data_IF_399628407445
#
_entry.id   IF_399628407445
#
_cell.length_a   1.000
_cell.length_b   1.000
_cell.length_c   1.000
_cell.angle_alpha   90.00
_cell.angle_beta   90.00
_cell.angle_gamma   90.00
#
_symmetry.space_group_name_H-M   'P 1'
#
loop_
_entity.id
_entity.type
_entity.pdbx_description
1 polymer ?
#
# COMPACT_ATOMS: atom_id res chain seq x y z
N UNK A 1 -17.53 1.67 22.99
CA UNK A 1 -15.68 1.89 23.80
C UNK A 1 -15.01 2.98 23.41
N UNK A 2 -15.13 3.57 24.53
CA UNK A 2 -13.59 4.58 24.53
C UNK A 2 -13.41 5.14 25.66
N UNK A 3 -12.08 4.83 25.75
CA UNK A 3 -11.23 5.09 26.27
C UNK A 3 -10.21 6.70 27.01
N UNK A 4 -10.67 7.22 27.73
CA UNK A 4 -10.54 8.65 28.21
C UNK A 4 -9.18 8.56 28.93
N UNK A 5 -7.91 9.06 28.82
CA UNK A 5 -7.09 8.99 29.82
C UNK A 5 -6.64 10.28 30.24
N UNK A 6 -6.56 10.50 31.69
CA UNK A 6 -6.14 11.66 31.87
C UNK A 6 -5.10 12.14 32.73
N UNK A 7 -4.32 12.80 32.91
CA UNK A 7 -2.94 12.93 33.92
C UNK A 7 -3.22 13.39 35.76
N UNK A 8 -4.58 14.12 35.88
CA UNK A 8 -4.82 14.69 36.65
C UNK A 8 -6.17 14.96 37.22
N UNK A 9 -6.71 14.03 38.26
CA UNK A 9 -7.97 13.62 38.24
C UNK A 9 -8.80 14.87 39.11
N UNK A 10 -10.39 15.28 38.78
CA UNK A 10 -11.08 15.29 39.46
C UNK A 10 -12.38 15.25 39.23
N UNK A 11 -13.12 14.78 40.00
CA UNK A 11 -14.94 14.93 39.86
C UNK A 11 -15.34 15.28 38.38
N UNK A 12 -15.48 16.20 38.00
CA UNK A 12 -15.40 17.34 37.29
C UNK A 12 -15.32 16.76 35.56
N UNK A 13 -14.70 16.29 35.66
CA UNK A 13 -13.83 15.38 34.36
C UNK A 13 -15.08 14.33 33.81
N UNK A 14 -15.01 13.71 34.74
CA UNK A 14 -16.07 12.47 34.33
C UNK A 14 -17.19 12.99 33.62
N UNK A 15 -18.01 13.79 34.22
CA UNK A 15 -19.19 14.74 33.71
C UNK A 15 -18.96 15.71 32.38
N UNK A 16 -17.95 16.33 32.15
CA UNK A 16 -17.43 16.70 31.31
C UNK A 16 -17.60 15.36 29.92
N UNK A 17 -16.36 14.81 30.41
CA UNK A 17 -16.13 13.87 29.34
C UNK A 17 -17.28 12.84 28.84
N UNK A 18 -17.81 12.62 29.66
CA UNK A 18 -19.83 12.08 29.07
C UNK A 18 -20.44 13.10 28.07
N UNK A 19 -20.53 14.39 28.82
CA UNK A 19 -21.07 15.69 27.59
C UNK A 19 -20.64 15.53 26.64
N UNK A 20 -19.26 15.78 26.60
CA UNK A 20 -18.56 15.77 25.11
C UNK A 20 -18.78 14.62 24.21
N UNK A 21 -18.79 13.59 24.52
CA UNK A 21 -18.84 12.04 24.23
C UNK A 21 -20.16 12.23 23.68
N UNK A 22 -21.45 12.16 24.51
CA UNK A 22 -22.92 12.65 24.11
C UNK A 22 -22.97 13.65 22.78
N UNK A 23 -22.81 15.12 23.06
CA UNK A 23 -23.04 15.80 22.01
C UNK A 23 -21.68 15.43 21.20
N UNK A 24 -20.86 14.70 20.91
CA UNK A 24 -20.40 14.33 19.66
C UNK A 24 -21.41 12.76 18.87
N UNK A 25 -22.22 12.45 19.43
CA UNK A 25 -23.32 11.37 18.88
C UNK A 25 -22.63 9.71 19.54
N UNK A 26 -21.71 10.07 20.15
CA UNK A 26 -20.97 8.53 20.37
C UNK A 26 -21.72 7.82 21.84
N UNK A 27 -22.47 6.72 22.05
CA UNK A 27 -23.27 6.22 22.89
C UNK A 27 -21.79 5.91 23.92
N UNK A 28 -22.10 5.94 25.16
CA UNK A 28 -21.05 5.31 26.09
C UNK A 28 -21.44 4.53 27.50
N UNK A 29 -21.27 3.21 26.85
CA UNK A 29 -21.42 2.16 28.09
C UNK A 29 -21.39 2.64 29.63
N UNK A 30 -20.03 2.70 29.63
CA UNK A 30 -19.04 3.01 30.53
C UNK A 30 -17.62 4.11 30.55
N UNK A 31 -17.44 4.49 31.51
CA UNK A 31 -16.21 5.46 31.56
C UNK A 31 -15.74 5.17 33.18
N UNK A 32 -13.90 4.71 32.69
CA UNK A 32 -13.47 4.03 33.53
C UNK A 32 -11.94 5.13 33.61
N UNK A 33 -11.90 6.31 34.51
CA UNK A 33 -10.96 6.69 35.11
C UNK A 33 -9.55 5.98 36.17
N UNK A 34 -8.48 6.32 35.41
CA UNK A 34 -7.42 5.49 36.34
C UNK A 34 -6.27 7.02 36.78
N UNK A 35 -5.82 6.61 37.51
CA UNK A 35 -4.43 7.62 38.01
C UNK A 35 -3.16 6.14 37.62
N UNK A 36 -3.20 5.18 37.24
CA UNK A 36 -2.35 3.87 36.58
C UNK A 36 -1.42 4.35 35.51
N UNK A 37 -0.21 4.63 35.19
CA UNK A 37 0.06 5.06 34.22
C UNK A 37 -0.43 3.68 33.31
N UNK A 38 -0.85 3.85 31.91
CA UNK A 38 -0.96 2.80 30.79
C UNK A 38 0.18 1.69 31.07
N UNK A 39 -0.05 0.63 30.78
CA UNK A 39 0.71 -0.63 30.17
C UNK A 39 1.28 -0.31 28.78
N UNK A 40 2.76 0.29 28.73
CA UNK A 40 3.27 0.31 27.62
C UNK A 40 3.81 -1.13 27.03
N UNK A 41 4.16 -1.36 26.10
CA UNK A 41 4.77 -2.55 25.00
C UNK A 41 6.04 -1.98 25.65
N UNK A 42 7.03 -3.47 26.01
CA UNK A 42 8.48 -2.97 26.48
C UNK A 42 9.50 -2.99 25.16
N UNK A 43 9.07 -3.43 24.35
CA UNK A 43 9.22 -3.03 22.83
C UNK A 43 9.50 -1.75 22.18
N UNK A 44 8.52 -0.97 22.49
CA UNK A 44 7.74 -0.14 21.99
C UNK A 44 7.32 1.24 23.12
N UNK A 45 8.24 1.90 23.63
CA UNK A 45 7.96 2.77 25.29
C UNK A 45 6.55 3.69 24.83
N UNK A 46 6.53 3.54 23.82
CA UNK A 46 5.20 4.63 22.85
C UNK A 46 4.04 3.88 22.92
N UNK A 47 4.29 2.56 23.00
CA UNK A 47 2.80 1.77 22.30
C UNK A 47 2.36 1.11 23.37
N UNK A 48 0.71 1.25 23.82
CA UNK A 48 -0.15 0.38 24.93
C UNK A 48 0.00 -0.82 24.23
N UNK A 49 0.04 -1.65 25.57
CA UNK A 49 0.23 -2.75 25.84
C UNK A 49 -1.33 -3.16 26.01
N UNK A 50 -2.11 -3.50 25.15
CA UNK A 50 -3.52 -3.71 25.11
C UNK A 50 -3.82 -5.14 25.97
N UNK A 51 -2.94 -5.75 25.90
CA UNK A 51 -3.36 -7.39 26.91
C UNK A 51 -3.03 -7.11 28.31
N UNK A 52 -2.07 -6.23 28.79
CA UNK A 52 -1.89 -5.49 30.07
C UNK A 52 -2.95 -4.92 30.70
N UNK A 53 -3.28 -3.76 29.44
CA UNK A 53 -4.24 -2.68 29.71
C UNK A 53 -5.60 -3.87 30.33
N UNK A 54 -5.86 -4.40 29.71
CA UNK A 54 -7.40 -5.95 29.21
C UNK A 54 -7.06 -6.51 30.79
N UNK A 55 -5.99 -6.77 30.90
CA UNK A 55 -6.08 -7.83 32.39
C UNK A 55 -6.30 -6.39 33.49
N UNK A 56 -5.66 -5.15 33.37
CA UNK A 56 -5.80 -4.53 34.47
C UNK A 56 -7.85 -3.62 34.56
N UNK A 57 -8.37 -3.77 33.43
CA UNK A 57 -9.53 -3.51 33.48
C UNK A 57 -10.58 -4.65 33.92
N UNK A 58 -9.91 -5.70 33.89
CA UNK A 58 -11.05 -6.77 34.04
C UNK A 58 -12.20 -7.33 32.95
N UNK A 59 -12.08 -6.87 32.24
CA UNK A 59 -12.73 -6.57 31.29
C UNK A 59 -12.83 -8.28 30.93
N UNK A 60 -14.10 -8.95 30.92
CA UNK A 60 -14.87 -10.20 30.63
C UNK A 60 -14.03 -10.65 29.08
N UNK A 61 -13.66 -11.96 28.80
CA UNK A 61 -13.09 -11.98 27.60
C UNK A 61 -13.69 -12.25 26.58
N UNK A 62 -13.94 -11.15 25.92
CA UNK A 62 -14.85 -11.13 24.55
C UNK A 62 -13.69 -11.71 23.50
N UNK A 63 -14.43 -13.09 23.56
CA UNK A 63 -14.01 -13.57 22.47
C UNK A 63 -13.58 -12.76 21.48
N UNK A 64 -12.34 -12.37 20.98
CA UNK A 64 -12.00 -11.77 19.56
C UNK A 64 -12.47 -12.53 18.83
N UNK A 65 -13.38 -12.77 18.06
CA UNK A 65 -13.58 -13.40 17.04
C UNK A 65 -13.35 -12.09 15.69
N UNK A 66 -12.01 -12.42 15.47
CA UNK A 66 -10.82 -12.31 14.42
C UNK A 66 -11.57 -13.51 13.43
N UNK A 67 -12.98 -13.70 13.27
CA UNK A 67 -13.46 -14.22 12.41
C UNK A 67 -13.37 -13.90 10.86
N UNK A 68 -12.40 -12.64 10.60
CA UNK A 68 -11.78 -12.34 9.38
C UNK A 68 -10.99 -13.46 9.40
N UNK A 69 -11.10 -14.22 7.89
CA UNK A 69 -10.18 -15.00 7.64
C UNK A 69 -8.56 -13.58 7.61
N UNK A 70 -7.81 -14.25 8.16
CA UNK A 70 -6.20 -13.47 7.45
C UNK A 70 -5.72 -14.34 6.20
N UNK A 71 -6.59 -14.57 5.41
CA UNK A 71 -6.37 -14.43 3.89
C UNK A 71 -5.74 -13.11 3.24
N UNK A 72 -4.39 -12.92 3.76
CA UNK A 72 -4.04 -11.81 2.61
C UNK A 72 -4.32 -12.98 1.54
N UNK A 73 -4.98 -11.75 0.39
CA UNK A 73 -5.65 -12.46 -0.97
C UNK A 73 -3.75 -12.62 -1.42
N UNK A 74 -3.51 -14.25 -1.49
CA UNK A 74 -2.62 -14.65 -2.56
C UNK A 74 -2.48 -13.96 -3.73
N UNK A 75 -3.09 -13.70 -4.09
CA UNK A 75 -3.61 -12.30 -5.53
C UNK A 75 -2.68 -11.45 -5.38
N UNK A 76 -2.80 -10.55 -4.19
CA UNK A 76 -2.28 -9.01 -3.57
C UNK A 76 -1.03 -9.43 -3.81
N UNK A 77 -0.67 -10.29 -2.80
CA UNK A 77 1.26 -10.43 -2.84
C UNK A 77 1.81 -11.14 -3.67
N UNK A 78 1.15 -11.98 -4.62
CA UNK A 78 1.50 -12.73 -6.05
C UNK A 78 1.74 -11.31 -7.12
N UNK A 79 0.51 -10.45 -7.04
CA UNK A 79 0.69 -9.34 -8.00
C UNK A 79 1.79 -8.26 -7.64
N UNK A 80 2.09 -8.38 -6.19
CA UNK A 80 3.45 -7.05 -5.99
C UNK A 80 4.31 -7.43 -6.32
N UNK A 81 5.08 -9.07 -6.23
CA UNK A 81 5.95 -9.69 -6.52
C UNK A 81 6.15 -10.25 -7.89
N UNK A 82 5.10 -10.23 -8.54
CA UNK A 82 5.36 -10.22 -9.97
C UNK A 82 5.26 -8.73 -10.85
N UNK A 83 5.19 -8.15 -10.48
CA UNK A 83 5.12 -6.70 -10.72
C UNK A 83 6.74 -6.30 -10.39
N UNK A 84 7.09 -6.43 -9.07
CA UNK A 84 8.73 -6.37 -8.46
C UNK A 84 9.53 -7.07 -9.58
N UNK A 85 9.42 -8.60 -9.99
CA UNK A 85 10.18 -9.15 -10.83
C UNK A 85 10.34 -8.35 -12.38
N UNK A 86 9.18 -8.02 -12.78
CA UNK A 86 9.23 -7.44 -14.06
C UNK A 86 9.46 -6.17 -14.20
N UNK A 87 9.22 -5.43 -13.34
CA UNK A 87 9.75 -4.01 -13.56
C UNK A 87 11.60 -3.91 -12.97
N UNK A 88 12.31 -5.16 -12.23
CA UNK A 88 13.61 -5.41 -12.03
C UNK A 88 13.82 -5.66 -12.89
N UNK A 89 13.42 -6.31 -13.51
CA UNK A 89 14.38 -7.46 -14.70
C UNK A 89 14.28 -6.06 -16.09
N UNK A 90 13.30 -5.27 -16.28
CA UNK A 90 13.05 -4.07 -17.07
C UNK A 90 13.73 -3.00 -16.67
N UNK A 91 14.41 -2.78 -15.45
CA UNK A 91 14.97 -1.69 -14.65
C UNK A 91 16.71 -2.17 -15.21
N UNK A 92 16.71 -3.13 -14.63
CA UNK A 92 18.04 -3.87 -14.93
C UNK A 92 18.62 -4.10 -16.76
N UNK A 93 17.78 -4.29 -17.18
CA UNK A 93 18.53 -4.41 -18.68
C UNK A 93 18.20 -2.84 -19.43
N UNK A 94 17.44 -2.02 -18.61
CA UNK A 94 17.30 -0.45 -18.96
C UNK A 94 18.60 0.31 -18.55
N UNK A 95 18.83 -0.25 -17.56
CA UNK A 95 20.40 0.64 -16.88
C UNK A 95 21.61 -0.03 -17.38
N UNK A 96 21.86 -0.99 -17.81
CA UNK A 96 23.31 -1.79 -18.16
C UNK A 96 23.15 -1.98 -19.74
N UNK A 97 21.85 -2.24 -20.17
CA UNK A 97 21.56 -2.67 -22.17
C UNK A 97 20.91 -1.26 -22.50
N UNK A 98 21.18 -0.22 -22.35
CA UNK A 98 20.24 1.05 -23.07
C UNK A 98 20.18 1.02 -24.66
N UNK A 99 21.26 0.90 -25.18
CA UNK A 99 21.44 0.73 -26.23
C UNK A 99 20.61 -0.08 -27.34
N UNK A 100 21.07 -1.67 -26.61
CA UNK A 100 20.38 -2.82 -27.32
C UNK A 100 18.65 -2.74 -27.06
N UNK A 101 18.10 -2.15 -26.11
CA UNK A 101 16.81 -1.73 -26.01
C UNK A 101 16.42 -0.98 -26.75
N UNK A 102 17.50 0.32 -27.32
CA UNK A 102 16.57 0.86 -27.75
C UNK A 102 16.90 0.56 -29.69
N UNK A 103 17.73 -0.31 -30.15
CA UNK A 103 17.59 -1.32 -31.47
C UNK A 103 16.68 -1.96 -31.28
N UNK A 104 16.20 -2.63 -30.30
CA UNK A 104 15.38 -3.96 -30.21
C UNK A 104 13.70 -2.88 -29.99
N UNK A 105 13.68 -1.36 -30.08
CA UNK A 105 12.44 -1.25 -30.28
C UNK A 105 12.74 -0.22 -32.03
N UNK A 106 13.25 -0.33 -32.38
CA UNK A 106 13.82 0.28 -33.70
C UNK A 106 14.52 1.83 -33.68
N UNK A 107 14.23 2.07 -32.46
CA UNK A 107 14.93 3.46 -32.10
C UNK A 107 16.38 3.62 -32.25
N UNK A 108 16.64 4.78 -32.78
CA UNK A 108 18.34 5.29 -32.85
C UNK A 108 18.93 5.51 -31.31
N UNK A 109 19.85 5.31 -30.97
CA UNK A 109 20.44 5.51 -29.92
C UNK A 109 21.53 6.66 -29.53
N UNK A 110 21.25 7.89 -29.76
CA UNK A 110 22.25 8.37 -29.57
C UNK A 110 22.64 8.23 -28.01
N UNK A 111 24.07 9.11 -27.27
CA UNK A 111 24.09 8.98 -26.02
C UNK A 111 22.74 9.89 -24.92
N UNK A 112 21.96 10.88 -25.76
CA UNK A 112 21.21 11.28 -24.60
C UNK A 112 20.00 10.81 -24.99
N UNK A 113 19.45 9.86 -25.44
CA UNK A 113 18.23 8.83 -25.49
C UNK A 113 18.75 7.69 -24.36
N UNK A 114 20.33 7.19 -24.44
CA UNK A 114 20.63 6.23 -23.83
C UNK A 114 20.75 6.39 -22.23
N UNK A 115 20.79 8.01 -22.12
CA UNK A 115 21.19 8.10 -20.75
C UNK A 115 19.66 8.08 -20.19
N UNK A 116 18.68 8.63 -21.01
CA UNK A 116 16.98 8.77 -20.44
C UNK A 116 16.76 7.46 -20.08
N UNK A 117 17.35 6.65 -21.19
CA UNK A 117 16.38 4.97 -20.64
C UNK A 117 17.17 4.55 -19.42
N UNK A 118 18.69 4.94 -19.44
CA UNK A 118 19.07 4.25 -18.04
C UNK A 118 18.66 5.20 -16.92
N UNK A 119 17.96 6.66 -16.86
CA UNK A 119 17.32 6.67 -15.85
C UNK A 119 15.78 6.20 -15.32
N UNK A 120 14.97 5.86 -16.96
CA UNK A 120 13.81 5.51 -16.50
C UNK A 120 14.64 3.61 -15.61
N UNK A 121 15.42 3.15 -16.24
CA UNK A 121 15.83 1.97 -15.92
C UNK A 121 15.88 1.91 -14.08
N UNK A 122 16.98 2.88 -13.51
CA UNK A 122 16.77 3.51 -12.23
C UNK A 122 15.70 3.14 -11.33
N UNK A 123 14.54 4.14 -12.15
CA UNK A 123 13.63 4.72 -11.78
C UNK A 123 12.47 3.16 -11.87
N UNK A 124 12.65 1.76 -12.71
CA UNK A 124 11.95 1.02 -12.40
C UNK A 124 12.75 -0.31 -11.35
N UNK A 125 13.72 0.12 -11.02
CA UNK A 125 14.37 -0.62 -10.45
C UNK A 125 13.92 0.00 -8.69
N UNK A 126 13.47 1.05 -8.47
CA UNK A 126 13.33 2.34 -7.67
C UNK A 126 11.72 1.28 -7.29
N UNK A 127 11.03 1.28 -8.62
CA UNK A 127 9.52 1.04 -8.22
C UNK A 127 9.28 -0.78 -7.75
N UNK A 128 10.38 -1.53 -8.66
CA UNK A 128 10.61 -2.75 -7.86
C UNK A 128 10.81 -3.49 -7.08
N UNK A 129 12.07 -2.35 -6.44
CA UNK A 129 12.11 -2.43 -4.68
C UNK A 129 10.89 -1.87 -3.75
N UNK A 130 10.04 -1.23 -3.91
CA UNK A 130 8.96 -0.57 -3.62
C UNK A 130 7.82 -1.70 -3.15
N UNK A 131 7.29 -2.07 -4.71
CA UNK A 131 7.08 -3.68 -4.36
C UNK A 131 7.59 -4.56 -3.90
N UNK A 132 8.69 -5.29 -3.95
CA UNK A 132 8.97 -6.05 -3.49
C UNK A 132 8.95 -6.18 -2.00
N UNK A 133 8.95 -4.71 -1.15
CA UNK A 133 9.04 -4.25 -0.03
C UNK A 133 7.52 -4.54 0.60
N UNK A 134 6.30 -4.16 -0.72
CA UNK A 134 5.31 -3.57 -0.06
C UNK A 134 4.29 -4.95 0.17
N UNK A 135 5.44 -6.29 -0.85
CA UNK A 135 4.25 -7.44 -1.01
C UNK A 135 3.56 -8.21 0.42
N UNK A 136 4.23 -7.89 1.62
CA UNK A 136 3.77 -8.43 2.74
C UNK A 136 2.87 -7.60 3.37
N UNK A 137 2.33 -6.18 3.12
CA UNK A 137 1.70 -5.21 3.27
C UNK A 137 -0.16 -5.82 3.44
N UNK A 138 -0.90 -5.36 3.79
CA UNK A 138 -2.06 -5.70 3.57
C UNK A 138 -2.17 -3.89 2.46
N UNK A 139 -2.63 -4.32 1.42
CA UNK A 139 -2.91 -3.42 0.74
C UNK A 139 -4.42 -2.72 0.38
N UNK A 140 -4.16 -1.66 1.22
CA UNK A 140 -5.65 -1.08 1.61
C UNK A 140 -5.12 0.36 2.37
N UNK A 141 -6.33 1.22 2.91
CA UNK A 141 -6.35 2.64 3.86
C UNK A 141 -5.40 3.21 3.26
N UNK A 142 -4.82 4.18 4.22
CA UNK A 142 -4.31 5.63 3.88
C UNK A 142 -2.87 4.82 3.83
N UNK A 143 -1.97 3.91 4.00
CA UNK A 143 -0.69 3.74 4.17
C UNK A 143 -0.32 2.66 2.74
N UNK A 144 -0.83 1.80 2.71
CA UNK A 144 -0.60 1.29 0.90
C UNK A 144 -0.98 1.59 0.33
N UNK A 145 -2.14 2.47 -0.28
CA UNK A 145 -3.23 2.69 -0.80
C UNK A 145 -2.10 3.51 -2.03
N UNK A 146 -1.20 4.63 -1.52
CA UNK A 146 -0.27 5.43 -2.90
C UNK A 146 0.65 4.28 -3.38
N UNK A 147 0.92 3.24 -2.93
CA UNK A 147 1.77 2.18 -3.67
C UNK A 147 1.00 1.76 -4.54
N UNK A 148 -0.07 1.18 -4.54
CA UNK A 148 -1.09 0.35 -5.48
C UNK A 148 -1.43 1.40 -6.10
N UNK A 149 -1.54 2.86 -6.57
CA UNK A 149 -1.83 4.02 -7.10
C UNK A 149 -0.65 4.51 -8.00
N UNK A 150 0.59 3.99 -7.35
CA UNK A 150 1.55 4.72 -8.34
C UNK A 150 1.67 3.80 -9.20
N UNK A 151 1.48 2.49 -8.91
CA UNK A 151 1.31 1.04 -9.64
C UNK A 151 0.86 0.79 -10.70
N UNK A 152 -0.16 1.50 -10.76
CA UNK A 152 -1.69 1.60 -11.24
C UNK A 152 -1.55 2.86 -12.14
N UNK A 153 -1.06 3.99 -11.54
CA UNK A 153 -0.71 4.88 -12.94
C UNK A 153 0.35 4.80 -13.52
N UNK A 154 1.59 4.18 -12.95
CA UNK A 154 2.83 3.90 -14.08
C UNK A 154 2.04 2.83 -15.21
N UNK A 155 1.65 1.73 -15.13
CA UNK A 155 1.16 0.80 -16.10
C UNK A 155 0.17 1.34 -16.79
N UNK A 156 -0.83 1.93 -16.56
CA UNK A 156 -2.39 2.48 -16.84
C UNK A 156 -1.59 3.89 -18.22
N UNK A 157 -0.12 4.58 -18.11
CA UNK A 157 0.31 6.02 -18.67
C UNK A 157 0.81 5.08 -19.69
N UNK A 158 1.99 3.77 -19.17
CA UNK A 158 2.86 3.22 -20.05
C UNK A 158 2.07 2.30 -20.76
N UNK A 159 0.79 2.01 -20.49
CA UNK A 159 -0.38 1.14 -21.45
C UNK A 159 -0.81 2.05 -22.69
N UNK A 160 -1.16 3.32 -22.40
CA UNK A 160 -1.28 4.31 -23.55
C UNK A 160 -0.35 5.35 -24.53
N UNK A 161 0.67 5.13 -23.45
CA UNK A 161 1.44 5.71 -24.35
C UNK A 161 1.96 4.57 -25.80
N UNK A 162 2.34 3.22 -25.66
CA UNK A 162 2.43 2.25 -26.02
C UNK A 162 1.34 2.01 -27.57
N UNK A 163 -0.02 1.92 -26.92
CA UNK A 163 -1.07 2.21 -28.01
C UNK A 163 -0.87 2.93 -28.90
N UNK A 164 -0.57 4.20 -28.40
CA UNK A 164 0.29 5.30 -29.51
C UNK A 164 1.28 4.79 -30.71
N UNK A 165 2.58 4.12 -29.57
CA UNK A 165 3.40 3.73 -30.74
C UNK A 165 2.48 2.52 -31.89
N UNK A 166 2.20 1.28 -30.84
CA UNK A 166 1.20 0.71 -32.10
C UNK A 166 0.85 1.64 -33.28
N UNK A 167 -0.09 2.25 -33.27
CA UNK A 167 -0.58 3.15 -34.44
C UNK A 167 0.48 3.92 -35.25
N UNK A 168 2.09 3.82 -34.76
CA UNK A 168 3.15 4.66 -36.24
C UNK A 168 3.24 3.05 -36.95
N UNK A 169 3.43 3.74 -38.24
CA UNK A 169 4.03 2.89 -39.40
C UNK A 169 5.31 2.07 -38.91
N UNK A 170 5.32 0.90 -39.61
CA UNK A 170 6.35 -0.13 -38.72
C UNK A 170 6.47 -0.54 -37.19
N UNK A 171 5.50 -0.98 -36.26
CA UNK A 171 4.93 -1.29 -34.69
C UNK A 171 6.17 -2.67 -34.79
N UNK A 172 7.62 -2.82 -34.10
CA UNK A 172 8.28 -3.75 -34.13
C UNK A 172 7.44 -4.77 -33.01
N UNK A 173 7.89 -6.20 -32.92
CA UNK A 173 6.45 -7.01 -31.66
C UNK A 173 6.82 -6.36 -30.45
N UNK A 174 8.31 -5.70 -30.00
CA UNK A 174 8.87 -5.33 -29.15
C UNK A 174 7.40 -4.30 -28.19
N UNK A 175 6.94 -3.28 -28.62
CA UNK A 175 6.02 -2.68 -28.00
C UNK A 175 5.12 -3.28 -28.09
N UNK A 176 4.42 -4.42 -29.08
CA UNK A 176 3.46 -5.44 -28.74
C UNK A 176 3.33 -6.27 -27.20
N UNK A 177 4.49 -6.54 -26.91
CA UNK A 177 4.39 -7.73 -25.86
C UNK A 177 4.47 -6.21 -24.86
N UNK A 178 5.08 -5.17 -24.67
CA UNK A 178 5.24 -4.17 -23.70
C UNK A 178 3.73 -4.12 -23.27
N UNK A 179 3.25 -3.52 -24.19
CA UNK A 179 1.32 -3.30 -23.92
C UNK A 179 0.60 -4.38 -23.62
N UNK A 180 1.20 -5.69 -23.90
CA UNK A 180 0.12 -6.65 -23.32
C UNK A 180 0.49 -6.54 -21.29
N UNK A 181 1.83 -6.96 -21.38
CA UNK A 181 2.27 -6.61 -19.99
C UNK A 181 1.96 -5.36 -19.01
N UNK A 182 1.76 -4.22 -19.84
CA UNK A 182 1.15 -3.25 -19.13
C UNK A 182 0.06 -2.78 -19.22
N UNK A 183 -1.10 -4.07 -20.01
CA UNK A 183 -2.42 -3.49 -19.99
C UNK A 183 -3.07 -4.83 -18.67
N UNK A 184 -2.17 -5.78 -18.49
CA UNK A 184 -2.14 -6.78 -17.79
C UNK A 184 -2.61 -6.35 -16.28
N UNK A 185 -1.34 -5.35 -16.29
CA UNK A 185 -0.33 -5.17 -14.56
C UNK A 185 -1.98 -3.22 -14.38
N UNK A 186 -1.82 -2.74 -15.40
CA UNK A 186 -3.36 -1.81 -15.18
C UNK A 186 -4.21 -2.21 -14.57
N UNK A 187 -4.90 -3.19 -15.09
CA UNK A 187 -6.32 -3.59 -15.30
C UNK A 187 -6.15 -4.27 -13.97
N UNK A 188 -5.30 -5.34 -13.30
CA UNK A 188 -4.87 -6.03 -12.34
C UNK A 188 -5.09 -4.71 -10.78
N UNK A 189 -3.77 -3.57 -10.75
CA UNK A 189 -3.71 -2.55 -10.16
C UNK A 189 -5.18 -1.98 -10.00
N UNK A 190 -5.39 -1.39 -11.16
CA UNK A 190 -7.38 -0.61 -10.89
C UNK A 190 -8.28 -1.74 -10.46
N UNK A 191 -7.68 -2.68 -10.64
CA UNK A 191 -9.18 -3.65 -9.84
C UNK A 191 -8.75 -3.85 -8.37
N UNK A 192 -7.77 -3.73 -7.88
CA UNK A 192 -6.95 -3.61 -6.06
C UNK A 192 -7.51 -2.29 -5.78
N UNK A 193 -7.32 -1.24 -6.67
CA UNK A 193 -7.92 -0.04 -6.11
C UNK A 193 -9.42 0.23 -6.30
N UNK A 194 -10.03 0.05 -7.15
CA UNK A 194 -11.55 0.26 -7.35
C UNK A 194 -12.62 -0.96 -7.00
N UNK A 195 -11.92 -2.57 -7.28
CA UNK A 195 -12.94 -3.46 -7.15
C UNK A 195 -13.14 -3.73 -5.19
N UNK A 196 -14.32 -3.05 -4.52
CA UNK A 196 -14.85 -2.62 -3.41
C UNK A 196 -14.29 -4.19 -3.07
N UNK A 197 -14.34 -4.21 -2.16
CA UNK A 197 -14.75 -5.04 -0.98
C UNK A 197 -16.07 -4.86 -0.28
N UNK A 198 -17.22 -5.80 -0.95
CA UNK A 198 -18.56 -5.49 -0.77
C UNK A 198 -18.94 -5.62 0.97
N UNK A 199 -18.73 -4.96 1.81
CA UNK A 199 -19.05 -4.37 3.70
C UNK A 199 -20.49 -5.03 3.08
N UNK A 200 -21.08 -5.64 3.11
CA UNK A 200 -22.19 -6.35 3.77
C UNK A 200 -22.17 -6.90 5.32
#
# INVERSE_FOLDING_TARGET
>A
MVVVVETSAGEELREDVRRRLTAAGQPVDEIVLTTKPLPVDPRHNSKIDYRRLRESLDLAPWEVVYNGPMNRPAATRLLMMASALILGAAGLAASFAPAELLAAWGAPAPPQAEVLVQLTGALFCGFALLNWMAKGVMIGGIYARPVALGNFLHFAMGALALVKKLGSHEPGPAPAVALGIYAVFAVLFGLLLFGRVRQG
#
